data_IF_348995007334
#
_entry.id   IF_348995007334
#
_cell.length_a   1.000
_cell.length_b   1.000
_cell.length_c   1.000
_cell.angle_alpha   90.00
_cell.angle_beta   90.00
_cell.angle_gamma   90.00
#
_symmetry.space_group_name_H-M   'P 1'
#
loop_
_entity.id
_entity.type
_entity.pdbx_description
1 polymer ?
#
# COMPACT_ATOMS: atom_id res chain seq x y z
N UNK A 1 -23.62 -16.97 -7.11
CA UNK A 1 -23.50 -16.78 -5.36
C UNK A 1 -23.59 -18.13 -5.18
N UNK A 2 -22.45 -18.96 -4.77
CA UNK A 2 -22.56 -20.43 -4.35
C UNK A 2 -23.35 -20.54 -3.02
N UNK A 3 -23.86 -21.13 -2.48
CA UNK A 3 -24.41 -21.45 -1.35
C UNK A 3 -23.20 -21.87 -0.03
N UNK A 4 -23.23 -21.15 0.83
CA UNK A 4 -22.13 -21.80 1.85
C UNK A 4 -22.13 -22.87 1.98
N UNK A 5 -21.27 -23.84 1.29
CA UNK A 5 -21.33 -25.15 0.89
C UNK A 5 -21.43 -26.04 2.01
N UNK A 6 -22.17 -27.52 2.89
CA UNK A 6 -22.70 -28.01 3.88
C UNK A 6 -21.40 -28.27 4.59
N UNK A 7 -20.89 -28.91 3.88
CA UNK A 7 -19.68 -29.64 4.13
C UNK A 7 -18.26 -28.87 4.97
N UNK A 8 -18.55 -28.09 4.76
CA UNK A 8 -17.02 -26.74 4.71
C UNK A 8 -16.41 -26.68 6.56
N UNK A 9 -17.28 -27.33 7.38
CA UNK A 9 -17.12 -27.58 9.12
C UNK A 9 -16.39 -28.97 9.08
N UNK A 10 -17.01 -30.03 8.39
CA UNK A 10 -16.17 -30.96 8.36
C UNK A 10 -14.85 -31.32 7.68
N UNK A 11 -14.78 -30.66 6.54
CA UNK A 11 -13.29 -30.46 6.05
C UNK A 11 -12.49 -30.13 6.84
N UNK A 12 -13.00 -28.75 7.39
CA UNK A 12 -12.47 -27.96 8.26
C UNK A 12 -11.95 -28.45 9.73
N UNK A 13 -12.80 -29.64 10.31
CA UNK A 13 -12.70 -30.17 11.13
C UNK A 13 -11.40 -31.45 10.88
N UNK A 14 -11.65 -31.97 9.66
CA UNK A 14 -10.32 -33.01 9.17
C UNK A 14 -8.97 -32.04 9.22
N UNK A 15 -8.72 -30.90 8.46
CA UNK A 15 -7.61 -30.42 8.42
C UNK A 15 -7.08 -30.37 9.47
N UNK A 16 -7.60 -29.67 10.44
CA UNK A 16 -7.46 -29.43 12.20
C UNK A 16 -6.66 -30.81 12.70
N UNK A 17 -7.42 -31.56 12.52
CA UNK A 17 -6.67 -33.01 12.87
C UNK A 17 -5.45 -33.56 11.81
N UNK A 18 -5.34 -33.31 10.44
CA UNK A 18 -4.40 -33.82 9.90
C UNK A 18 -2.64 -32.86 9.74
N UNK A 19 -3.37 -32.06 10.11
CA UNK A 19 -2.31 -30.43 10.58
C UNK A 19 -1.24 -30.48 8.91
N UNK A 20 -1.26 -31.26 8.03
CA UNK A 20 -0.48 -31.46 6.90
C UNK A 20 -0.87 -30.87 5.18
N UNK A 21 -0.13 -31.09 4.78
CA UNK A 21 -0.55 -31.06 3.39
C UNK A 21 -1.69 -32.18 2.55
N UNK A 22 -2.86 -32.17 2.02
CA UNK A 22 -3.57 -32.69 1.67
C UNK A 22 -3.97 -32.69 0.41
N UNK A 23 -4.57 -34.52 0.12
CA UNK A 23 -4.97 -33.82 -1.50
C UNK A 23 -6.62 -34.18 -1.03
N UNK A 24 -7.48 -33.69 -2.40
CA UNK A 24 -8.52 -33.99 -1.95
C UNK A 24 -8.80 -35.59 -2.14
N UNK A 25 -8.42 -36.29 -2.70
CA UNK A 25 -8.96 -37.64 -2.33
C UNK A 25 -8.46 -38.31 -0.81
N UNK A 26 -7.50 -37.72 -0.27
CA UNK A 26 -6.84 -37.62 1.74
C UNK A 26 -8.41 -37.18 2.08
N UNK A 27 -8.57 -36.16 1.78
CA UNK A 27 -10.05 -35.40 2.55
C UNK A 27 -11.34 -36.21 2.54
N UNK A 28 -11.83 -36.75 1.41
CA UNK A 28 -12.71 -37.49 0.61
C UNK A 28 -12.77 -38.67 1.30
N UNK A 29 -11.34 -39.60 1.55
CA UNK A 29 -11.49 -40.92 2.07
C UNK A 29 -11.59 -40.51 3.67
N UNK A 30 -11.09 -39.56 4.39
CA UNK A 30 -11.35 -39.26 5.46
C UNK A 30 -12.70 -38.92 6.32
N UNK A 31 -13.28 -37.82 5.44
CA UNK A 31 -14.57 -37.42 5.48
C UNK A 31 -15.74 -38.39 5.11
N UNK A 32 -15.63 -39.09 4.01
CA UNK A 32 -16.78 -39.82 3.36
C UNK A 32 -17.77 -38.73 2.32
N UNK A 33 -16.80 -38.01 2.01
CA UNK A 33 -17.46 -36.39 1.21
C UNK A 33 -17.22 -36.84 -0.17
N UNK A 34 -17.61 -36.55 -1.49
CA UNK A 34 -17.55 -36.80 -2.73
C UNK A 34 -16.60 -35.43 -3.30
N UNK A 35 -15.92 -35.91 -4.20
CA UNK A 35 -14.94 -35.52 -4.45
C UNK A 35 -14.83 -33.80 -4.53
N UNK A 36 -15.79 -33.49 -5.19
CA UNK A 36 -16.11 -32.70 -5.78
C UNK A 36 -17.13 -31.22 -4.80
N UNK A 37 -17.45 -31.99 -3.97
CA UNK A 37 -17.73 -31.16 -2.89
C UNK A 37 -16.41 -30.87 -1.60
N UNK A 38 -15.86 -32.03 -1.91
CA UNK A 38 -14.56 -31.16 -1.08
C UNK A 38 -13.69 -30.71 -1.72
N UNK A 39 -13.53 -30.38 -3.35
CA UNK A 39 -12.86 -29.55 -3.27
C UNK A 39 -13.44 -28.52 -3.25
N UNK A 40 -14.56 -27.76 -3.45
CA UNK A 40 -15.60 -26.54 -3.44
C UNK A 40 -15.06 -26.34 -1.71
N UNK A 41 -15.42 -26.72 -0.75
CA UNK A 41 -14.93 -26.86 0.37
C UNK A 41 -13.39 -26.16 0.61
N UNK A 42 -12.86 -26.66 0.17
CA UNK A 42 -11.22 -26.49 0.21
C UNK A 42 -11.19 -25.01 -0.26
N UNK A 43 -11.64 -24.93 -1.79
CA UNK A 43 -11.67 -23.35 -2.35
C UNK A 43 -12.19 -22.60 -1.30
N UNK A 44 -13.26 -22.72 -0.51
CA UNK A 44 -13.74 -21.94 0.35
C UNK A 44 -12.97 -21.26 1.02
N UNK A 45 -12.19 -22.55 1.78
CA UNK A 45 -11.58 -22.32 2.84
C UNK A 45 -10.21 -21.34 2.24
N UNK A 46 -9.79 -21.49 0.81
CA UNK A 46 -8.69 -20.60 0.93
C UNK A 46 -9.03 -19.50 0.45
N UNK A 47 -10.70 -19.00 0.62
CA UNK A 47 -10.98 -17.30 0.50
C UNK A 47 -11.06 -16.79 1.64
N UNK A 48 -10.76 -17.77 2.99
CA UNK A 48 -11.20 -17.47 4.35
C UNK A 48 -9.43 -17.74 5.21
N UNK A 49 -8.84 -18.98 4.87
CA UNK A 49 -7.43 -18.85 5.35
C UNK A 49 -6.46 -18.53 4.92
N UNK A 50 -5.25 -18.98 5.12
CA UNK A 50 -4.06 -18.63 4.75
C UNK A 50 -3.98 -20.11 4.67
N UNK A 51 -3.48 -20.34 2.98
CA UNK A 51 -3.06 -21.61 1.72
C UNK A 51 -1.98 -21.31 1.49
N UNK A 52 -1.64 -22.59 0.76
CA UNK A 52 -0.67 -22.66 -0.37
C UNK A 52 -0.97 -23.79 -1.02
N UNK A 53 -0.88 -23.52 -2.66
CA UNK A 53 -0.96 -24.82 -3.42
C UNK A 53 0.43 -25.77 -3.64
N UNK A 54 0.83 -26.76 -3.12
CA UNK A 54 2.23 -27.25 -3.88
C UNK A 54 1.84 -28.49 -4.80
N UNK A 55 3.06 -29.13 -5.63
CA UNK A 55 2.60 -30.72 -6.21
C UNK A 55 3.88 -31.16 -5.37
N UNK A 56 2.97 -32.01 -4.47
CA UNK A 56 3.72 -33.59 -4.03
C UNK A 56 4.80 -34.24 -5.08
N UNK A 57 5.72 -35.04 -4.75
CA UNK A 57 6.71 -35.90 -5.91
C UNK A 57 6.41 -37.00 -6.45
N UNK A 58 4.78 -37.21 -5.83
CA UNK A 58 3.82 -38.41 -7.16
C UNK A 58 3.03 -37.54 -8.14
N UNK A 59 2.88 -36.08 -8.00
CA UNK A 59 2.55 -35.82 -9.03
C UNK A 59 1.03 -35.33 -8.62
N UNK A 60 0.99 -35.06 -7.56
CA UNK A 60 -0.50 -34.57 -6.76
C UNK A 60 -0.75 -33.35 -6.34
N UNK A 61 -1.63 -32.48 -6.86
CA UNK A 61 -2.15 -31.43 -6.49
C UNK A 61 -2.08 -31.49 -4.31
N UNK A 62 -1.58 -30.81 -3.89
CA UNK A 62 -1.70 -30.58 -2.00
C UNK A 62 -2.09 -29.40 -2.19
N UNK A 63 -2.90 -29.01 -1.22
CA UNK A 63 -3.69 -27.84 -0.20
C UNK A 63 -2.98 -28.24 0.77
N UNK A 64 -2.20 -27.20 1.57
CA UNK A 64 -1.07 -27.12 2.73
C UNK A 64 -2.07 -25.73 3.39
N UNK A 65 -3.06 -25.71 4.12
CA UNK A 65 -3.13 -24.72 5.54
C UNK A 65 -2.55 -24.43 6.69
N UNK A 66 -1.36 -24.90 6.82
CA UNK A 66 -0.35 -25.27 7.84
C UNK A 66 -0.80 -25.75 8.71
N UNK A 67 -0.06 -25.89 10.45
CA UNK A 67 -0.30 -26.51 11.42
C UNK A 67 -1.46 -25.78 11.97
N UNK A 68 -2.09 -24.88 11.77
CA UNK A 68 -2.96 -23.91 12.64
C UNK A 68 -3.76 -23.52 11.31
N UNK A 69 -4.62 -23.48 11.06
CA UNK A 69 -6.03 -22.46 10.20
C UNK A 69 -5.79 -20.95 10.62
N UNK A 70 -5.29 -20.47 10.05
CA UNK A 70 -4.52 -18.83 10.32
C UNK A 70 -5.93 -17.90 9.32
N UNK A 71 -6.84 -17.35 9.82
CA UNK A 71 -7.75 -16.44 9.05
C UNK A 71 -6.80 -15.80 8.55
N UNK A 72 -7.29 -15.20 6.96
CA UNK A 72 -6.68 -14.09 6.83
C UNK A 72 -6.61 -12.78 7.06
N UNK A 73 -7.73 -12.32 7.50
CA UNK A 73 -7.68 -11.23 8.86
C UNK A 73 -7.66 -10.86 9.65
N UNK A 74 -6.89 -12.20 10.60
CA UNK A 74 -5.65 -11.99 11.78
C UNK A 74 -4.59 -11.49 11.70
N UNK A 75 -4.64 -10.05 12.20
CA UNK A 75 -3.25 -9.29 11.98
C UNK A 75 -1.91 -10.05 12.79
N UNK A 76 -1.06 -9.92 11.72
CA UNK A 76 -0.01 -10.17 11.73
C UNK A 76 0.75 -10.07 13.08
N UNK A 77 1.73 -10.22 14.35
CA UNK A 77 2.40 -9.91 15.17
C UNK A 77 3.32 -8.54 14.53
N UNK A 78 3.56 -8.55 13.38
CA UNK A 78 4.14 -7.42 13.13
C UNK A 78 3.64 -6.34 12.57
N UNK A 79 2.52 -7.01 11.70
CA UNK A 79 1.18 -5.90 11.41
C UNK A 79 0.77 -5.08 12.53
N UNK A 80 0.50 -6.16 13.98
CA UNK A 80 -0.07 -5.29 14.92
C UNK A 80 1.47 -4.04 15.68
N UNK A 81 2.46 -4.45 15.37
CA UNK A 81 3.77 -3.89 15.73
C UNK A 81 3.58 -2.45 14.57
N UNK A 82 3.48 -2.29 13.79
CA UNK A 82 3.54 -1.69 12.51
C UNK A 82 2.53 -1.01 12.92
N UNK A 83 1.65 -1.61 13.13
CA UNK A 83 0.17 -0.40 13.98
C UNK A 83 0.46 0.34 14.66
N UNK A 84 1.10 -0.03 15.57
CA UNK A 84 1.29 0.53 17.06
C UNK A 84 2.47 1.93 16.85
N UNK A 85 3.49 1.16 15.73
CA UNK A 85 4.62 2.22 15.26
C UNK A 85 4.10 3.24 14.28
N UNK A 86 2.73 2.99 13.54
CA UNK A 86 2.63 3.89 12.99
C UNK A 86 1.69 5.01 14.09
N UNK A 87 0.92 4.46 14.83
CA UNK A 87 0.01 5.25 15.82
C UNK A 87 0.79 6.34 16.53
N UNK A 88 1.72 5.50 17.05
CA UNK A 88 3.15 6.22 17.97
C UNK A 88 3.92 7.26 16.81
N UNK A 89 3.71 6.88 15.88
CA UNK A 89 4.58 8.43 14.42
C UNK A 89 3.92 9.08 14.76
N UNK A 90 2.40 9.22 14.49
CA UNK A 90 1.41 9.97 14.10
C UNK A 90 1.72 11.14 15.40
N UNK A 91 1.53 10.41 16.72
CA UNK A 91 1.45 10.96 18.24
C UNK A 91 2.89 11.96 18.35
N UNK A 92 4.17 11.15 17.86
CA UNK A 92 5.45 11.69 18.05
C UNK A 92 5.53 12.82 17.42
N UNK A 93 5.57 12.62 15.00
CA UNK A 93 5.35 13.58 14.89
C UNK A 93 4.16 15.22 14.88
N UNK A 94 2.95 15.06 15.33
CA UNK A 94 2.12 16.01 15.68
C UNK A 94 2.74 16.81 16.97
N UNK A 95 3.59 15.58 17.84
CA UNK A 95 4.34 16.71 19.07
C UNK A 95 5.21 17.84 18.42
N UNK A 96 6.39 17.13 17.72
CA UNK A 96 7.50 17.49 17.15
C UNK A 96 7.32 18.44 16.06
N UNK A 97 6.24 18.67 15.30
CA UNK A 97 5.62 19.60 14.34
C UNK A 97 5.11 20.76 15.46
N UNK A 98 4.38 20.67 16.10
CA UNK A 98 3.86 21.54 17.29
C UNK A 98 5.03 22.03 18.24
N UNK A 99 6.16 21.39 18.91
CA UNK A 99 7.00 22.44 19.36
C UNK A 99 8.44 22.84 18.36
N UNK A 100 8.27 22.36 17.31
CA UNK A 100 9.17 23.50 15.89
C UNK A 100 8.36 24.50 15.94
N UNK A 101 7.37 24.69 15.51
CA UNK A 101 5.81 25.52 15.30
C UNK A 101 6.36 26.92 16.35
N UNK A 102 6.54 25.91 17.79
CA UNK A 102 6.39 27.24 19.12
C UNK A 102 7.69 27.83 18.79
N UNK A 103 8.79 27.33 18.81
CA UNK A 103 10.31 27.69 18.46
C UNK A 103 10.62 28.57 17.64
N UNK A 104 10.11 28.25 16.42
CA UNK A 104 10.19 29.14 14.89
C UNK A 104 8.95 30.03 15.29
N UNK A 105 7.76 30.24 15.93
CA UNK A 105 7.33 31.63 16.29
C UNK A 105 7.76 32.67 17.34
N UNK A 106 8.60 31.82 18.22
CA UNK A 106 9.67 32.26 19.00
C UNK A 106 11.14 33.14 18.60
N UNK A 107 11.14 32.74 17.64
CA UNK A 107 12.23 33.12 16.68
C UNK A 107 11.95 34.68 16.00
N UNK A 108 10.60 34.00 15.69
CA UNK A 108 9.55 35.48 14.71
C UNK A 108 9.28 36.39 15.57
N UNK A 109 9.41 36.29 16.53
CA UNK A 109 8.69 37.29 17.69
C UNK A 109 10.24 38.47 17.63
N UNK A 110 11.00 37.50 18.16
CA UNK A 110 12.36 37.88 18.13
C UNK A 110 12.60 38.70 17.35
N UNK A 111 12.59 38.41 16.23
CA UNK A 111 13.18 38.88 14.62
C UNK A 111 12.66 40.27 14.62
N UNK A 112 10.94 40.48 14.79
CA UNK A 112 10.46 41.47 14.60
C UNK A 112 10.51 42.24 15.73
N UNK A 113 10.85 42.20 16.71
CA UNK A 113 11.43 43.40 18.06
C UNK A 113 12.62 43.92 17.41
N UNK A 114 13.77 43.04 17.11
CA UNK A 114 15.04 43.43 16.49
C UNK A 114 14.53 44.39 15.50
N UNK A 115 13.72 44.33 14.46
CA UNK A 115 13.26 45.17 13.15
C UNK A 115 12.98 46.10 14.18
N UNK A 116 12.19 46.27 14.40
CA UNK A 116 11.41 47.60 15.10
C UNK A 116 12.29 48.35 15.43
N UNK A 117 13.26 47.72 16.52
CA UNK A 117 14.18 48.44 17.49
C UNK A 117 15.03 48.96 16.26
N UNK A 118 15.31 48.52 14.78
CA UNK A 118 16.58 48.52 14.31
C UNK A 118 16.09 50.08 13.10
N UNK A 119 14.37 49.79 12.96
CA UNK A 119 13.57 50.50 12.20
C UNK A 119 14.07 52.03 13.00
N UNK A 120 13.54 52.08 14.41
CA UNK A 120 13.53 53.15 15.07
C UNK A 120 14.97 53.36 15.20
N UNK A 121 15.88 52.60 15.29
CA UNK A 121 17.16 53.60 15.48
C UNK A 121 17.84 53.82 14.46
N UNK A 122 17.04 53.66 13.12
CA UNK A 122 17.55 54.29 11.60
C UNK A 122 16.65 55.24 11.29
N UNK A 123 15.54 55.59 12.16
CA UNK A 123 14.89 56.76 11.23
C UNK A 123 14.71 57.54 12.40
N UNK A 124 15.98 57.57 13.43
CA UNK A 124 16.16 59.07 13.93
C UNK A 124 17.83 59.16 13.00
N UNK A 125 18.52 58.60 12.15
CA UNK A 125 19.65 59.23 11.72
C UNK A 125 19.69 59.52 10.02
N UNK A 126 18.04 59.14 9.51
CA UNK A 126 17.50 59.66 7.94
C UNK A 126 15.68 60.32 7.95
N UNK A 127 15.65 61.17 6.90
CA UNK A 127 14.29 61.44 6.57
C UNK A 127 14.90 61.20 5.18
N UNK A 128 13.68 60.03 4.97
CA UNK A 128 13.08 60.15 3.28
C UNK A 128 12.20 58.73 3.31
N UNK A 129 11.50 58.51 2.59
CA UNK A 129 10.46 57.35 2.47
C UNK A 129 10.56 56.42 2.88
N UNK A 130 9.94 55.40 3.81
CA UNK A 130 9.93 54.48 4.44
C UNK A 130 9.88 53.03 3.28
N UNK A 131 10.98 52.01 3.44
CA UNK A 131 10.66 50.40 2.93
C UNK A 131 9.53 49.89 3.73
N UNK A 132 8.79 50.11 4.99
CA UNK A 132 8.03 49.42 6.01
C UNK A 132 7.28 48.68 5.17
N UNK A 133 6.56 48.84 4.54
CA UNK A 133 5.55 48.69 3.75
C UNK A 133 5.88 46.60 3.68
N UNK A 134 6.84 47.03 2.47
CA UNK A 134 7.15 45.74 2.28
C UNK A 134 7.83 44.72 3.00
N UNK A 135 8.64 45.60 4.09
CA UNK A 135 9.12 44.51 5.58
C UNK A 135 8.05 43.94 5.81
N UNK A 136 7.37 44.38 5.97
CA UNK A 136 5.55 44.24 7.14
C UNK A 136 4.63 42.81 6.62
N UNK A 137 4.82 42.98 4.97
CA UNK A 137 4.49 42.09 4.43
C UNK A 137 5.11 40.85 4.34
N UNK A 138 6.35 41.01 4.06
CA UNK A 138 7.23 39.48 3.91
C UNK A 138 7.18 39.07 5.55
N UNK A 139 6.90 40.00 6.29
CA UNK A 139 7.30 39.35 7.78
C UNK A 139 5.39 38.76 7.83
N UNK A 140 4.26 39.31 7.21
CA UNK A 140 3.16 38.17 7.22
C UNK A 140 3.21 37.52 6.89
N UNK A 141 4.11 37.45 5.05
CA UNK A 141 3.68 36.14 4.57
C UNK A 141 4.75 34.83 5.23
N UNK A 142 6.08 34.91 5.84
CA UNK A 142 7.00 33.94 6.48
C UNK A 142 5.42 33.83 7.45
N UNK A 143 4.89 34.82 8.49
CA UNK A 143 3.97 34.18 10.03
C UNK A 143 2.70 33.15 9.08
N UNK A 144 2.11 33.69 8.07
CA UNK A 144 1.54 32.74 7.59
C UNK A 144 1.72 31.12 7.31
N UNK A 145 2.89 31.53 6.43
CA UNK A 145 3.97 30.37 6.06
C UNK A 145 4.29 29.47 7.41
N UNK A 146 4.11 29.53 8.65
CA UNK A 146 4.85 28.95 9.66
C UNK A 146 3.40 28.30 10.65
N UNK A 147 2.80 28.64 10.29
CA UNK A 147 0.90 28.15 10.51
C UNK A 147 0.60 27.08 9.75
N UNK A 148 1.20 27.15 8.46
CA UNK A 148 0.84 26.28 7.45
C UNK A 148 1.38 24.57 7.88
N UNK A 149 0.18 24.16 8.80
CA UNK A 149 0.98 22.70 8.96
C UNK A 149 1.11 21.66 8.00
N UNK A 150 0.34 21.77 6.49
CA UNK A 150 -0.36 21.17 5.44
C UNK A 150 0.90 21.80 4.70
N UNK A 151 2.09 20.24 4.12
CA UNK A 151 2.86 20.27 3.31
C UNK A 151 2.81 20.13 2.42
N UNK A 152 1.90 19.30 1.40
CA UNK A 152 1.17 19.32 0.27
C UNK A 152 -0.05 19.14 0.03
N UNK A 153 -0.58 19.69 -0.91
CA UNK A 153 -2.06 19.77 -1.51
C UNK A 153 -2.81 18.49 -1.61
N UNK A 154 -3.97 18.38 -1.26
CA UNK A 154 -4.69 17.25 -1.88
C UNK A 154 -4.74 16.66 -3.39
N UNK A 155 -4.41 17.68 -3.88
CA UNK A 155 -4.33 17.35 -5.65
C UNK A 155 -3.19 15.90 -5.55
N UNK A 156 -3.36 14.81 -6.60
CA UNK A 156 -2.94 13.74 -6.42
C UNK A 156 -1.59 13.74 -8.11
N UNK A 157 -0.96 13.02 -8.46
CA UNK A 157 -0.06 13.74 -9.92
C UNK A 157 0.29 12.24 -10.01
N UNK A 158 0.64 11.86 -11.63
CA UNK A 158 1.74 10.57 -12.01
C UNK A 158 3.17 11.23 -11.72
N UNK A 159 4.11 10.66 -10.60
CA UNK A 159 5.60 11.36 -11.08
C UNK A 159 6.19 9.90 -11.61
N UNK A 160 7.41 9.73 -12.11
CA UNK A 160 7.82 8.81 -12.71
C UNK A 160 9.46 8.90 -11.92
N UNK A 161 9.68 7.71 -11.36
CA UNK A 161 11.26 7.77 -10.02
C UNK A 161 12.03 7.63 -11.72
N UNK A 162 13.97 7.49 -10.98
CA UNK A 162 14.40 7.70 -11.61
C UNK A 162 15.09 6.40 -12.88
N UNK A 163 14.05 5.08 -12.19
CA UNK A 163 14.16 4.05 -12.59
C UNK A 163 13.09 3.84 -14.13
N UNK A 164 12.29 4.54 -14.24
CA UNK A 164 11.39 4.57 -14.91
C UNK A 164 9.87 3.71 -14.25
N UNK A 165 9.26 4.00 -12.94
CA UNK A 165 8.28 3.69 -12.53
C UNK A 165 7.25 4.34 -11.90
N UNK A 166 6.21 4.43 -12.56
CA UNK A 166 5.24 5.49 -12.86
C UNK A 166 4.78 5.55 -10.83
N UNK A 167 4.46 6.37 -9.98
CA UNK A 167 3.87 6.27 -8.88
C UNK A 167 2.92 7.31 -8.35
N UNK A 168 2.09 7.21 -7.86
CA UNK A 168 1.31 8.40 -7.27
C UNK A 168 1.57 9.12 -6.20
N UNK A 169 1.91 10.63 -6.18
CA UNK A 169 2.66 11.06 -5.27
C UNK A 169 1.64 12.73 -5.33
N UNK A 170 1.47 12.98 -3.68
CA UNK A 170 0.90 14.13 -3.71
C UNK A 170 1.40 15.43 -4.16
N UNK A 171 0.68 16.53 -4.83
CA UNK A 171 1.57 17.61 -5.00
C UNK A 171 2.65 18.60 -4.12
N UNK A 172 3.22 19.05 -4.27
CA UNK A 172 3.66 19.77 -3.45
C UNK A 172 3.36 21.25 -3.06
N UNK A 173 3.71 21.87 -1.62
CA UNK A 173 2.85 23.42 -1.66
C UNK A 173 3.95 23.98 -2.17
N UNK A 174 3.69 25.06 -3.21
CA UNK A 174 4.23 26.11 -3.61
C UNK A 174 4.76 26.85 -2.84
N UNK A 175 5.93 27.19 -2.90
CA UNK A 175 6.49 28.90 -1.47
C UNK A 175 5.73 29.75 -1.50
N UNK A 176 5.29 30.32 -0.39
CA UNK A 176 4.77 31.55 -0.45
C UNK A 176 5.34 32.94 -1.11
N UNK A 177 6.59 32.84 -1.53
CA UNK A 177 7.24 34.02 -1.74
C UNK A 177 7.68 33.22 -3.49
N UNK A 178 7.62 34.21 -4.09
CA UNK A 178 7.72 33.91 -6.04
C UNK A 178 9.10 33.91 -6.46
N UNK A 179 9.41 32.34 -6.66
CA UNK A 179 10.80 32.23 -7.47
C UNK A 179 11.30 33.39 -8.31
N UNK A 180 11.62 33.29 -9.15
CA UNK A 180 12.12 33.73 -10.26
C UNK A 180 11.47 32.89 -10.79
N UNK A 181 11.05 32.56 -12.39
CA UNK A 181 10.58 31.81 -13.00
C UNK A 181 10.93 30.88 -13.87
N UNK A 182 12.34 30.64 -13.31
CA UNK A 182 13.42 29.93 -14.15
C UNK A 182 13.37 28.59 -12.85
N UNK A 183 12.97 28.53 -11.79
CA UNK A 183 13.02 27.89 -10.80
C UNK A 183 11.32 27.47 -9.88
N UNK A 184 10.35 27.41 -10.86
CA UNK A 184 9.06 27.09 -10.28
C UNK A 184 9.12 25.34 -10.02
N UNK A 185 9.49 24.81 -10.14
CA UNK A 185 9.61 23.17 -9.37
C UNK A 185 9.89 22.87 -8.15
N UNK A 186 9.88 23.61 -7.45
CA UNK A 186 10.53 23.60 -5.62
C UNK A 186 9.35 23.48 -4.49
N UNK A 187 9.43 22.34 -3.96
CA UNK A 187 8.59 22.71 -2.30
C UNK A 187 9.20 23.60 -1.75
N UNK A 188 7.94 24.24 -0.78
CA UNK A 188 8.52 25.30 0.32
C UNK A 188 9.63 24.84 1.29
N UNK A 189 10.23 25.65 1.88
CA UNK A 189 11.40 25.64 2.73
C UNK A 189 10.90 24.74 4.07
N UNK A 190 9.66 25.19 4.36
CA UNK A 190 8.68 24.49 5.59
C UNK A 190 8.51 22.78 5.12
N UNK A 191 8.30 23.07 3.63
CA UNK A 191 7.84 21.27 3.25
C UNK A 191 9.02 20.84 3.24
N UNK A 192 9.92 21.24 2.87
CA UNK A 192 11.76 20.64 2.18
C UNK A 192 12.10 20.12 3.79
N UNK A 193 11.91 20.99 4.61
CA UNK A 193 12.37 20.67 6.21
C UNK A 193 11.71 19.62 6.99
N UNK A 194 10.23 19.84 6.75
CA UNK A 194 9.20 18.43 7.33
C UNK A 194 9.67 16.98 6.19
N UNK A 195 9.48 17.08 5.16
CA UNK A 195 10.22 15.97 4.14
C UNK A 195 11.30 15.61 4.31
N UNK A 196 12.30 16.33 5.00
CA UNK A 196 13.45 16.03 5.60
C UNK A 196 13.81 15.11 7.00
N UNK A 197 12.68 15.46 7.48
CA UNK A 197 12.64 15.00 9.42
C UNK A 197 11.94 13.78 8.65
N UNK A 198 10.85 13.95 8.28
CA UNK A 198 9.77 13.07 8.50
C UNK A 198 9.40 12.62 7.47
N UNK A 199 9.84 12.27 6.12
CA UNK A 199 9.84 11.60 5.04
C UNK A 199 8.80 12.63 4.19
N UNK A 200 8.48 12.29 3.04
CA UNK A 200 7.31 12.61 1.99
C UNK A 200 6.21 11.97 2.48
N UNK A 201 4.99 12.74 2.48
CA UNK A 201 4.01 12.18 2.51
C UNK A 201 3.51 10.93 1.26
N UNK A 202 3.46 9.83 1.05
CA UNK A 202 3.22 8.87 0.37
C UNK A 202 1.45 8.72 0.42
N UNK A 203 1.29 8.60 -1.06
CA UNK A 203 -0.47 8.59 -1.83
C UNK A 203 -0.28 6.27 -1.08
N UNK A 204 -1.27 5.94 -0.17
CA UNK A 204 -1.52 4.91 0.34
C UNK A 204 -2.26 4.12 -1.10
N UNK A 205 -1.52 3.40 -1.51
CA UNK A 205 -1.84 2.48 -2.56
C UNK A 205 -3.27 1.45 -1.94
N UNK A 206 -3.84 1.48 -3.28
CA UNK A 206 -5.01 0.82 -3.05
C UNK A 206 -5.62 -0.76 -2.67
N UNK A 207 -5.90 -1.16 -1.35
CA UNK A 207 -5.66 -2.60 -1.01
C UNK A 207 -5.86 -3.46 -1.15
N UNK A 208 -6.15 -3.14 -3.21
CA UNK A 208 -6.68 -4.72 -4.10
C UNK A 208 -5.63 -4.42 -5.02
N UNK A 209 -4.82 -3.23 -5.06
CA UNK A 209 -3.88 -2.94 -6.37
C UNK A 209 -3.27 -4.35 -7.05
N UNK A 210 -2.75 -4.68 -6.08
CA UNK A 210 -2.04 -5.93 -6.22
C UNK A 210 -2.68 -7.05 -6.87
N UNK A 211 -3.94 -7.03 -6.58
CA UNK A 211 -4.99 -8.37 -7.14
C UNK A 211 -5.61 -8.02 -8.49
N UNK A 212 -5.90 -6.88 -9.04
CA UNK A 212 -6.10 -6.02 -9.72
C UNK A 212 -4.76 -5.55 -10.94
N UNK A 213 -3.60 -5.65 -10.56
CA UNK A 213 -2.32 -6.20 -11.22
C UNK A 213 -2.56 -7.26 -11.79
N UNK A 214 -2.26 -8.50 -10.98
CA UNK A 214 -2.15 -9.91 -11.32
C UNK A 214 -3.79 -10.24 -12.22
N UNK A 215 -5.03 -9.68 -12.23
CA UNK A 215 -5.75 -10.17 -12.46
C UNK A 215 -5.77 -9.28 -14.15
N UNK A 216 -5.49 -7.96 -14.57
CA UNK A 216 -4.99 -7.46 -15.59
C UNK A 216 -3.93 -8.33 -16.42
N UNK A 217 -2.78 -8.90 -15.88
CA UNK A 217 -1.88 -9.47 -16.40
C UNK A 217 -2.52 -11.32 -16.80
N UNK A 218 -3.32 -11.45 -15.84
CA UNK A 218 -4.10 -12.86 -16.21
C UNK A 218 -4.39 -12.61 -17.86
N UNK A 219 -5.03 -11.64 -17.90
CA UNK A 219 -6.00 -11.32 -19.25
C UNK A 219 -5.21 -11.35 -19.87
N UNK A 220 -3.79 -10.56 -20.04
CA UNK A 220 -3.42 -10.22 -21.22
C UNK A 220 -2.61 -11.45 -21.33
N UNK A 221 -1.94 -12.33 -20.43
CA UNK A 221 -1.27 -13.31 -21.02
C UNK A 221 -2.30 -15.25 -21.07
N UNK A 222 -3.79 -14.70 -21.94
CA UNK A 222 -4.28 -16.15 -21.87
C UNK A 222 -5.00 -16.50 -20.77
N UNK A 223 -5.29 -16.20 -19.65
CA UNK A 223 -5.68 -16.56 -18.51
C UNK A 223 -5.00 -17.47 -18.16
N UNK A 224 -3.79 -17.87 -18.04
CA UNK A 224 -2.73 -18.85 -16.98
C UNK A 224 -2.38 -17.52 -16.17
N UNK A 225 -2.07 -18.08 -15.19
CA UNK A 225 -1.02 -18.20 -13.94
C UNK A 225 -0.06 -18.75 -13.29
N UNK A 226 0.95 -19.10 -13.25
CA UNK A 226 2.26 -19.16 -12.32
C UNK A 226 2.44 -18.69 -10.83
N UNK A 227 2.85 -19.70 -10.30
CA UNK A 227 3.58 -19.05 -8.63
C UNK A 227 4.54 -17.80 -9.28
N UNK A 228 5.20 -18.87 -10.43
CA UNK A 228 6.62 -17.78 -10.39
C UNK A 228 6.32 -16.25 -10.92
N UNK A 229 4.79 -16.29 -12.10
CA UNK A 229 4.94 -15.14 -12.12
C UNK A 229 4.28 -13.91 -11.18
N UNK A 230 3.54 -14.04 -10.21
CA UNK A 230 2.75 -13.53 -9.35
C UNK A 230 4.39 -13.55 -8.60
N UNK A 231 5.76 -14.23 -8.34
CA UNK A 231 6.81 -13.27 -7.88
C UNK A 231 7.33 -12.60 -8.53
N UNK A 232 7.42 -12.75 -9.81
CA UNK A 232 8.02 -11.61 -10.69
C UNK A 232 7.37 -9.98 -10.95
N UNK A 233 5.89 -10.26 -10.45
CA UNK A 233 4.70 -9.15 -11.06
C UNK A 233 5.15 -8.42 -9.43
N UNK A 234 4.67 -9.40 -8.24
CA UNK A 234 4.64 -8.47 -6.91
C UNK A 234 5.91 -8.66 -5.89
N UNK A 235 6.92 -8.97 -6.22
CA UNK A 235 8.35 -9.01 -5.84
C UNK A 235 8.10 -9.64 -4.82
N UNK A 236 7.33 -10.39 -4.32
CA UNK A 236 6.85 -11.14 -2.94
C UNK A 236 7.81 -12.67 -2.78
N UNK A 237 8.09 -12.60 -1.54
CA UNK A 237 8.80 -14.34 -1.29
C UNK A 237 8.24 -15.20 -1.74
N UNK A 238 8.76 -16.66 -1.93
CA UNK A 238 8.35 -17.66 -2.36
C UNK A 238 6.72 -18.05 -1.63
N UNK A 239 6.80 -18.32 -0.56
CA UNK A 239 6.05 -18.20 0.55
C UNK A 239 4.78 -17.47 0.67
N UNK A 240 4.78 -16.42 0.41
CA UNK A 240 4.08 -15.63 0.64
C UNK A 240 3.03 -15.15 -0.83
N UNK A 241 3.66 -15.54 -2.60
CA UNK A 241 3.15 -15.36 -3.88
C UNK A 241 2.74 -16.46 -3.75
N UNK A 242 3.06 -18.09 -3.18
CA UNK A 242 2.04 -19.62 -3.11
C UNK A 242 1.06 -18.96 -2.21
N UNK A 243 1.12 -18.27 -1.08
CA UNK A 243 -0.67 -17.88 -0.51
C UNK A 243 -1.01 -17.22 -1.70
N UNK A 244 -0.58 -16.10 -1.79
CA UNK A 244 -1.61 -15.06 -2.99
C UNK A 244 -2.09 -15.89 -3.64
N UNK A 245 -1.10 -16.79 -4.57
CA UNK A 245 -1.93 -17.39 -5.68
C UNK A 245 -3.03 -18.67 -5.40
N UNK A 246 -3.08 -19.06 -4.33
CA UNK A 246 -3.73 -20.02 -3.81
C UNK A 246 -5.07 -19.10 -3.27
N UNK A 247 -4.73 -17.76 -2.80
CA UNK A 247 -6.22 -17.44 -2.46
C UNK A 247 -6.77 -16.77 -3.73
N UNK A 248 -5.76 -16.42 -4.77
CA UNK A 248 -6.30 -15.45 -5.96
C UNK A 248 -6.86 -16.89 -6.73
N UNK A 249 -6.55 -17.75 -6.77
CA UNK A 249 -7.36 -19.10 -7.62
C UNK A 249 -8.40 -18.86 -6.90
N UNK A 250 -8.33 -19.23 -5.64
CA UNK A 250 -9.97 -19.38 -4.97
C UNK A 250 -10.78 -18.35 -5.52
N UNK A 251 -10.72 -16.82 -5.19
CA UNK A 251 -11.22 -15.88 -5.04
C UNK A 251 -11.48 -15.19 -6.79
N UNK A 252 -10.95 -15.54 -7.39
CA UNK A 252 -11.53 -15.54 -9.15
C UNK A 252 -12.01 -16.45 -9.05
N UNK A 253 -12.29 -17.65 -9.05
CA UNK A 253 -12.73 -19.00 -9.49
C UNK A 253 -11.92 -19.73 -10.26
N UNK A 254 -10.75 -19.78 -10.22
CA UNK A 254 -9.97 -20.30 -11.03
C UNK A 254 -9.75 -21.54 -11.23
N UNK A 255 -8.78 -22.69 -11.96
CA UNK A 255 -9.06 -24.13 -11.58
C UNK A 255 -7.72 -24.23 -12.25
N UNK A 256 -6.96 -24.56 -10.83
CA UNK A 256 -5.34 -25.06 -10.65
C UNK A 256 -4.86 -26.56 -11.34
N UNK A 257 -4.15 -26.92 -11.78
CA UNK A 257 -3.82 -27.97 -12.65
C UNK A 257 -1.93 -27.85 -12.79
N UNK A 258 -1.50 -29.07 -12.82
CA UNK A 258 -0.36 -29.37 -13.02
C UNK A 258 -0.04 -29.75 -14.47
N UNK A 259 0.87 -29.13 -14.97
CA UNK A 259 1.36 -29.38 -16.17
C UNK A 259 2.38 -30.78 -16.48
N UNK A 260 2.32 -31.19 -17.40
CA UNK A 260 3.43 -32.79 -17.96
C UNK A 260 4.31 -32.35 -17.57
N UNK A 261 5.00 -31.55 -17.06
CA UNK A 261 6.10 -31.47 -16.64
C UNK A 261 6.41 -30.81 -15.32
N UNK A 262 5.40 -31.37 -14.40
CA UNK A 262 5.12 -31.36 -12.68
C UNK A 262 4.81 -29.80 -12.59
N UNK A 263 4.47 -28.78 -13.64
CA UNK A 263 4.45 -26.74 -12.66
C UNK A 263 3.40 -26.94 -12.66
N UNK A 264 2.88 -26.25 -11.20
CA UNK A 264 1.74 -25.76 -11.19
C UNK A 264 0.99 -24.59 -12.05
N UNK A 265 -0.04 -24.17 -12.46
CA UNK A 265 -0.58 -23.41 -13.38
C UNK A 265 -1.93 -23.23 -12.76
N UNK A 266 -2.34 -22.20 -12.86
CA UNK A 266 -3.95 -22.26 -12.89
C UNK A 266 -4.37 -21.45 -14.15
N UNK A 267 -5.80 -21.41 -14.31
CA UNK A 267 -6.60 -21.06 -15.28
C UNK A 267 -7.58 -20.59 -15.04
N UNK A 268 -7.51 -19.16 -15.76
CA UNK A 268 -8.90 -18.59 -15.28
C UNK A 268 -9.89 -17.89 -16.49
N UNK A 269 -10.28 -18.71 -16.85
CA UNK A 269 -11.68 -18.79 -17.79
C UNK A 269 -12.62 -17.42 -17.57
N UNK A 270 -12.97 -17.46 -16.54
CA UNK A 270 -14.29 -16.58 -16.14
C UNK A 270 -13.59 -14.73 -16.40
N UNK A 271 -12.11 -14.58 -15.89
CA UNK A 271 -11.85 -13.18 -16.68
C UNK A 271 -11.22 -12.98 -17.44
N UNK A 272 -11.42 -13.73 -18.71
CA UNK A 272 -11.04 -13.53 -19.69
C UNK A 272 -13.05 -13.43 -20.43
N UNK A 273 -14.00 -14.19 -19.82
CA UNK A 273 -15.29 -14.03 -20.79
C UNK A 273 -15.42 -12.44 -20.66
N UNK A 274 -15.04 -11.10 -20.07
CA UNK A 274 -15.10 -10.10 -19.79
C UNK A 274 -14.62 -9.31 -21.20
N UNK A 275 -15.01 -8.84 -22.10
CA UNK A 275 -14.75 -8.31 -23.22
C UNK A 275 -14.21 -7.02 -23.55
N UNK A 276 -14.54 -6.21 -21.99
CA UNK A 276 -13.84 -4.87 -21.58
C UNK A 276 -12.59 -5.00 -21.55
N UNK A 277 -11.76 -4.25 -22.54
CA UNK A 277 -10.54 -3.81 -22.15
C UNK A 277 -9.94 -2.53 -21.36
N UNK A 278 -11.02 -1.78 -21.14
CA UNK A 278 -10.90 -0.52 -20.39
C UNK A 278 -10.10 -0.65 -19.30
N UNK A 279 -10.15 -1.73 -18.54
CA UNK A 279 -10.04 -1.53 -17.36
C UNK A 279 -8.27 -2.54 -16.99
N UNK A 280 -7.72 -3.08 -18.23
CA UNK A 280 -6.54 -3.55 -18.30
C UNK A 280 -4.86 -2.91 -18.44
N UNK A 281 -5.34 -1.60 -17.91
CA UNK A 281 -3.85 -0.92 -17.76
C UNK A 281 -3.57 -0.95 -16.16
N UNK A 282 -2.03 -1.39 -16.20
CA UNK A 282 -1.71 -1.30 -14.67
C UNK A 282 -2.04 0.08 -14.03
N UNK A 283 -2.49 -0.31 -12.35
CA UNK A 283 -2.81 0.19 -11.30
C UNK A 283 -1.75 1.14 -10.75
N UNK A 284 -1.83 2.45 -11.13
CA UNK A 284 -0.57 2.80 -10.77
C UNK A 284 -1.52 3.68 -9.10
#
# INVERSE_FOLDING_TARGET
MASPDPHVEEVKAFLARARSAVSEGDVAAGTGIDVGSVEAALYALMRTHRSSLAVRDDGTLVYDFGRELVPLGRPSLAERVATLGRWLWKGFSFVYKTSLAVVLVGYAVAFLVLIVAAAIAASSASEDDGPATGAFELVGAVFRAIFEFMTHTALIYGETDRYGYPHAAYEPKRPVLAKPAEREEGKSFVASVYDFVLGPTRVEPHPLAQQQEVAAFVRQNGGVLTVRDVQALSGMGRKEAEQFFARFVAEQDGVAEISEDGALYATFEELLRSKTKAHDAPVI
#
